data_IF_786957191836
#
_entry.id   IF_786957191836
#
_cell.length_a   1.000
_cell.length_b   1.000
_cell.length_c   1.000
_cell.angle_alpha   90.00
_cell.angle_beta   90.00
_cell.angle_gamma   90.00
#
_symmetry.space_group_name_H-M   'P 1'
#
loop_
_entity.id
_entity.type
_entity.pdbx_description
1 polymer ?
#
# COMPACT_ATOMS: atom_id res chain seq x y z
N UNK A 1 6.95 -1.94 -17.15
CA UNK A 1 7.62 -1.86 -19.32
C UNK A 1 8.79 -0.93 -19.01
N UNK A 2 8.50 -0.03 -19.26
CA UNK A 2 9.81 1.29 -19.87
C UNK A 2 10.98 0.79 -19.00
N UNK A 3 10.23 0.73 -17.64
CA UNK A 3 12.06 0.70 -17.20
C UNK A 3 12.95 -0.10 -17.31
N UNK A 4 12.71 -1.29 -17.42
CA UNK A 4 12.88 -2.45 -17.53
C UNK A 4 14.24 -2.54 -19.63
N UNK A 5 13.54 -1.82 -19.99
CA UNK A 5 14.21 -1.74 -21.04
C UNK A 5 15.12 -0.66 -21.52
N UNK A 6 14.79 0.25 -20.38
CA UNK A 6 16.05 1.37 -19.88
C UNK A 6 16.90 0.45 -19.84
N UNK A 7 17.10 -0.14 -18.47
CA UNK A 7 17.91 -0.90 -17.63
C UNK A 7 19.24 -1.78 -18.36
N UNK A 8 18.00 -2.53 -19.66
CA UNK A 8 18.44 -3.41 -20.46
C UNK A 8 19.47 -2.47 -21.96
N UNK A 9 18.70 -1.34 -22.10
CA UNK A 9 19.83 -0.75 -23.21
C UNK A 9 21.11 -0.11 -22.49
N UNK A 10 20.89 0.45 -21.31
CA UNK A 10 22.14 0.93 -20.57
C UNK A 10 23.57 -0.14 -20.56
N UNK A 11 22.35 -1.52 -20.01
CA UNK A 11 23.85 -2.35 -19.33
C UNK A 11 24.26 -3.15 -20.46
N UNK A 12 23.40 -2.89 -22.20
CA UNK A 12 24.14 -3.58 -23.16
C UNK A 12 25.17 -2.82 -23.79
N UNK A 13 25.02 -1.09 -23.64
CA UNK A 13 25.71 -0.06 -24.27
C UNK A 13 27.26 -0.27 -23.17
N UNK A 14 26.70 -0.41 -21.93
CA UNK A 14 28.05 -0.34 -21.36
C UNK A 14 28.89 -1.47 -21.35
N UNK A 15 28.31 -2.69 -21.90
CA UNK A 15 29.02 -4.11 -21.89
C UNK A 15 29.69 -3.90 -23.57
N UNK A 16 29.32 -2.87 -24.53
CA UNK A 16 30.38 -2.49 -25.55
C UNK A 16 30.99 -1.77 -25.59
N UNK A 17 31.48 -0.82 -24.82
CA UNK A 17 32.23 0.10 -24.55
C UNK A 17 33.49 0.21 -23.57
N UNK A 18 34.44 0.35 -23.77
CA UNK A 18 35.83 0.38 -22.54
C UNK A 18 35.79 0.56 -21.42
N UNK A 19 36.71 0.16 -20.55
CA UNK A 19 36.42 -0.22 -18.85
C UNK A 19 35.76 1.21 -18.18
N UNK A 20 36.14 2.18 -18.69
CA UNK A 20 35.91 3.34 -17.99
C UNK A 20 34.18 3.81 -18.69
N UNK A 21 33.95 3.40 -19.72
CA UNK A 21 32.57 3.57 -19.84
C UNK A 21 31.42 2.62 -19.31
N UNK A 22 32.21 1.22 -19.28
CA UNK A 22 31.42 0.09 -18.58
C UNK A 22 31.40 0.50 -16.32
N UNK A 23 31.83 1.25 -16.27
CA UNK A 23 32.06 2.15 -14.53
C UNK A 23 30.96 3.11 -14.71
N UNK A 24 30.72 4.21 -15.57
CA UNK A 24 30.02 5.29 -15.65
C UNK A 24 28.46 4.74 -16.01
N UNK A 25 28.66 3.48 -16.88
CA UNK A 25 27.05 2.43 -17.30
C UNK A 25 26.73 2.06 -15.94
N UNK A 26 27.42 1.44 -15.38
CA UNK A 26 27.11 0.94 -14.00
C UNK A 26 26.35 2.15 -12.71
N UNK A 27 27.58 3.05 -13.04
CA UNK A 27 27.06 4.53 -11.98
C UNK A 27 25.49 4.83 -12.30
N UNK A 28 25.13 4.99 -14.07
CA UNK A 28 24.23 5.11 -14.47
C UNK A 28 22.45 4.58 -14.26
N UNK A 29 22.98 3.29 -14.41
CA UNK A 29 22.42 1.84 -14.08
C UNK A 29 21.43 2.42 -12.76
N UNK A 30 22.64 2.71 -11.89
CA UNK A 30 22.04 2.41 -10.24
C UNK A 30 21.58 3.66 -10.47
N UNK A 31 21.50 5.07 -10.51
CA UNK A 31 20.96 5.84 -10.63
C UNK A 31 19.60 5.36 -11.00
N UNK A 32 19.01 5.17 -11.95
CA UNK A 32 17.83 4.77 -12.51
C UNK A 32 16.76 3.60 -11.81
N UNK A 33 18.04 2.83 -11.30
CA UNK A 33 17.11 1.73 -10.35
C UNK A 33 16.86 2.68 -8.94
N UNK A 34 17.59 3.72 -8.31
CA UNK A 34 17.07 4.50 -7.24
C UNK A 34 16.08 5.45 -6.83
N UNK A 35 15.78 6.06 -8.49
CA UNK A 35 14.74 6.58 -8.87
C UNK A 35 13.27 5.88 -9.13
N UNK A 36 13.74 5.07 -9.35
CA UNK A 36 12.43 3.96 -10.18
C UNK A 36 12.35 3.11 -8.85
N UNK A 37 12.67 3.09 -7.87
CA UNK A 37 12.02 2.35 -6.54
C UNK A 37 11.68 3.80 -5.48
N UNK A 38 12.41 5.17 -5.68
CA UNK A 38 11.81 6.14 -4.89
C UNK A 38 10.11 6.73 -5.39
N UNK A 39 10.10 6.11 -6.67
CA UNK A 39 8.79 6.87 -7.69
C UNK A 39 7.81 5.43 -7.18
N UNK A 40 8.32 3.76 -6.99
CA UNK A 40 7.22 2.88 -6.79
C UNK A 40 6.38 3.64 -4.95
N UNK A 41 7.84 4.02 -4.17
CA UNK A 41 7.57 3.82 -2.37
C UNK A 41 6.80 5.29 -2.54
N UNK A 42 6.67 6.09 -3.65
CA UNK A 42 5.94 7.38 -3.41
C UNK A 42 4.70 7.41 -4.08
N UNK A 43 4.61 6.54 -5.12
CA UNK A 43 3.52 5.94 -5.53
C UNK A 43 2.14 5.39 -4.48
N UNK A 44 2.74 4.54 -4.07
CA UNK A 44 2.12 3.95 -3.17
C UNK A 44 2.02 4.06 -2.02
N UNK A 45 2.59 5.24 -1.53
CA UNK A 45 2.27 6.11 -0.61
C UNK A 45 1.66 7.14 -0.49
N UNK A 46 1.20 8.33 -2.08
CA UNK A 46 0.15 8.77 -2.22
C UNK A 46 -1.30 7.90 -1.88
N UNK A 47 -1.45 6.75 -2.93
CA UNK A 47 -2.55 5.90 -3.27
C UNK A 47 -2.98 5.50 -1.90
N UNK A 48 -2.18 4.81 -1.05
CA UNK A 48 -2.51 4.40 0.29
C UNK A 48 -2.87 5.04 1.08
N UNK A 49 -2.60 6.42 1.18
CA UNK A 49 -2.98 7.87 2.08
C UNK A 49 -4.18 8.23 1.45
N UNK A 50 -4.20 8.50 0.80
CA UNK A 50 -5.68 8.87 -0.27
C UNK A 50 -6.69 7.26 0.37
N UNK A 51 -6.43 6.45 -0.13
CA UNK A 51 -7.16 5.57 0.29
C UNK A 51 -7.95 5.43 1.75
N UNK A 52 -6.89 5.57 2.62
CA UNK A 52 -7.21 6.12 4.27
C UNK A 52 -8.02 7.24 4.68
N UNK A 53 -7.72 8.50 3.80
CA UNK A 53 -8.53 9.41 4.02
C UNK A 53 -9.40 8.92 2.97
N UNK A 54 -9.47 8.38 2.21
CA UNK A 54 -11.10 8.60 1.69
C UNK A 54 -11.83 7.61 2.62
N UNK A 55 -11.46 6.11 2.94
CA UNK A 55 -12.25 5.48 3.71
C UNK A 55 -12.60 6.30 4.85
N UNK A 56 -12.12 7.02 5.54
CA UNK A 56 -12.60 7.78 6.78
C UNK A 56 -13.69 8.95 6.83
N UNK A 57 -13.42 9.73 5.37
CA UNK A 57 -14.35 10.46 4.83
C UNK A 57 -15.84 10.14 4.74
N UNK A 58 -15.71 8.99 3.91
CA UNK A 58 -16.78 8.48 3.64
C UNK A 58 -17.35 7.60 4.73
N UNK A 59 -16.99 7.25 5.37
CA UNK A 59 -17.60 7.01 6.63
C UNK A 59 -18.46 7.93 7.42
N UNK A 60 -17.93 8.95 7.61
CA UNK A 60 -18.10 10.24 8.50
C UNK A 60 -18.87 10.47 7.83
N UNK A 61 -19.29 10.98 5.96
CA UNK A 61 -20.29 11.33 5.30
C UNK A 61 -21.83 10.18 5.23
N UNK A 62 -20.92 9.19 5.14
CA UNK A 62 -22.68 8.36 5.02
C UNK A 62 -23.16 7.77 6.30
N UNK A 63 -22.43 8.11 7.63
CA UNK A 63 -22.94 7.98 8.45
C UNK A 63 -23.63 9.08 8.98
N UNK A 64 -23.63 9.93 8.67
CA UNK A 64 -24.00 11.60 8.76
C UNK A 64 -25.11 11.56 7.78
N UNK A 65 -25.31 11.17 6.65
CA UNK A 65 -26.41 11.59 6.23
C UNK A 65 -27.69 10.35 6.35
N UNK A 66 -26.63 9.16 6.63
CA UNK A 66 -28.26 8.02 6.87
C UNK A 66 -28.53 8.18 8.40
N UNK A 67 -28.01 9.06 9.22
CA UNK A 67 -28.51 9.70 10.64
C UNK A 67 -30.10 11.20 9.80
N UNK A 68 -29.53 12.14 9.46
CA UNK A 68 -30.38 12.88 8.57
C UNK A 68 -31.05 12.21 7.99
N UNK A 69 -31.12 10.96 7.13
CA UNK A 69 -32.33 10.58 6.50
C UNK A 69 -33.63 9.36 7.90
N UNK A 70 -32.99 9.67 9.13
CA UNK A 70 -33.96 8.94 10.05
C UNK A 70 -33.72 7.47 9.70
N UNK A 71 -32.14 6.81 9.20
CA UNK A 71 -32.20 5.27 8.89
C UNK A 71 -31.90 4.35 10.46
N UNK A 72 -31.04 5.50 11.38
CA UNK A 72 -30.81 5.31 12.72
C UNK A 72 -32.03 5.63 13.57
N UNK A 73 -32.54 5.16 15.14
CA UNK A 73 -33.06 5.36 15.69
C UNK A 73 -32.77 6.89 16.59
N UNK A 74 -33.22 7.63 16.99
CA UNK A 74 -32.83 9.45 17.07
C UNK A 74 -32.36 9.20 18.55
N UNK A 75 -32.27 8.14 19.56
CA UNK A 75 -31.50 8.20 20.13
C UNK A 75 -30.36 6.96 20.59
N UNK A 76 -29.91 6.36 19.39
CA UNK A 76 -28.63 5.73 19.75
C UNK A 76 -27.61 6.18 19.43
N UNK A 77 -26.49 5.99 20.42
CA UNK A 77 -24.96 5.99 20.00
C UNK A 77 -24.45 5.87 18.58
N UNK A 78 -25.01 5.90 17.55
CA UNK A 78 -25.22 5.67 16.44
C UNK A 78 -24.40 5.73 15.40
N UNK A 79 -23.67 7.24 15.56
CA UNK A 79 -23.06 7.92 14.37
C UNK A 79 -21.64 7.49 15.21
N UNK A 80 -21.47 8.14 16.61
CA UNK A 80 -19.81 8.57 17.14
C UNK A 80 -19.50 6.36 17.16
N UNK A 81 -19.77 5.81 17.25
CA UNK A 81 -19.22 4.22 17.58
C UNK A 81 -18.53 4.42 16.25
N UNK A 82 -19.54 4.34 14.90
CA UNK A 82 -18.84 4.00 13.88
C UNK A 82 -17.70 4.93 13.09
N UNK A 83 -17.45 6.22 13.37
CA UNK A 83 -16.47 6.94 12.93
C UNK A 83 -15.38 6.76 13.96
N UNK A 84 -15.53 6.88 15.63
CA UNK A 84 -14.32 6.90 16.51
C UNK A 84 -14.05 5.42 15.76
N UNK A 85 -14.58 4.26 15.51
CA UNK A 85 -13.93 2.80 15.61
C UNK A 85 -13.25 3.29 14.42
N UNK A 86 -13.18 3.74 13.23
CA UNK A 86 -12.81 4.02 11.86
C UNK A 86 -11.85 4.32 11.97
N UNK A 87 -11.59 5.98 12.53
CA UNK A 87 -10.19 5.97 13.05
C UNK A 87 -9.21 5.39 13.82
N UNK A 88 -10.12 4.73 15.03
CA UNK A 88 -8.82 4.12 15.73
C UNK A 88 -8.09 2.73 14.55
N UNK A 89 -8.85 2.59 13.77
CA UNK A 89 -8.47 1.37 13.32
C UNK A 89 -7.73 1.97 11.58
N UNK A 90 -7.90 3.03 11.67
CA UNK A 90 -7.28 3.88 10.62
C UNK A 90 -5.53 3.97 11.60
N UNK A 91 -5.82 4.66 12.64
CA UNK A 91 -4.34 5.06 13.40
C UNK A 91 -3.60 3.64 13.84
N UNK A 92 -4.30 2.35 14.05
CA UNK A 92 -3.80 0.97 14.59
C UNK A 92 -3.04 0.61 13.03
N UNK A 93 -3.65 0.63 12.05
CA UNK A 93 -2.83 0.10 10.29
C UNK A 93 -2.16 0.79 10.28
N UNK A 94 -1.87 2.13 10.69
CA UNK A 94 -1.05 3.39 9.71
C UNK A 94 0.29 2.90 9.65
N UNK A 95 1.18 2.53 11.29
CA UNK A 95 2.29 1.92 10.74
C UNK A 95 2.32 0.83 9.78
N UNK A 96 1.41 -0.31 9.79
CA UNK A 96 1.58 -1.28 8.75
C UNK A 96 1.63 -0.94 6.93
N UNK A 97 0.77 0.22 6.52
CA UNK A 97 0.38 0.90 5.61
C UNK A 97 1.74 1.93 5.05
N UNK A 98 2.47 2.20 6.47
CA UNK A 98 4.06 2.87 6.01
C UNK A 98 5.11 1.33 5.73
N UNK A 99 4.75 0.73 6.25
CA UNK A 99 5.48 -0.75 6.18
C UNK A 99 5.54 -1.34 5.02
N UNK A 100 4.07 -1.61 4.32
CA UNK A 100 4.22 -1.71 3.11
C UNK A 100 4.89 -0.90 2.08
N UNK A 101 4.34 0.41 2.53
CA UNK A 101 4.98 1.61 1.06
C UNK A 101 6.61 1.51 0.95
N UNK A 102 7.08 0.95 2.28
CA UNK A 102 8.64 0.60 2.03
C UNK A 102 9.55 -0.42 1.87
N UNK A 103 8.40 -1.43 1.90
CA UNK A 103 8.62 -2.98 1.74
C UNK A 103 9.47 -3.46 0.70
N UNK A 104 9.56 -2.85 -0.93
CA UNK A 104 9.75 -3.14 -2.00
C UNK A 104 11.35 -2.67 -1.42
N UNK A 105 11.89 -1.63 -0.94
CA UNK A 105 13.15 -1.23 -0.44
C UNK A 105 13.70 -1.90 0.53
N UNK A 106 13.59 -2.87 1.30
CA UNK A 106 13.43 -3.16 2.40
C UNK A 106 13.90 -4.72 1.98
N UNK A 107 12.81 -5.34 1.21
CA UNK A 107 13.29 -6.50 0.58
C UNK A 107 14.70 -6.50 -0.83
N UNK A 108 14.36 -5.91 -1.35
CA UNK A 108 15.80 -5.38 -2.28
C UNK A 108 17.16 -5.65 -1.45
N UNK A 109 17.12 -4.32 -0.26
CA UNK A 109 18.22 -4.59 1.07
C UNK A 109 18.62 -6.32 0.99
N UNK A 110 17.60 -6.63 1.57
CA UNK A 110 17.41 -7.90 2.28
C UNK A 110 18.25 -9.21 1.06
N UNK A 111 17.80 -9.08 -0.12
CA UNK A 111 18.17 -10.01 -1.10
C UNK A 111 20.01 -9.72 -1.84
N UNK A 112 20.06 -8.20 -1.75
CA UNK A 112 21.00 -7.72 -1.63
C UNK A 112 22.11 -8.32 -1.05
N UNK A 113 22.30 -8.50 0.30
CA UNK A 113 23.32 -8.51 1.54
C UNK A 113 23.47 -10.01 1.64
N UNK A 114 21.75 -10.80 1.25
CA UNK A 114 22.24 -12.52 1.35
C UNK A 114 21.55 -13.39 0.64
N UNK A 115 21.82 -14.41 -0.04
CA UNK A 115 21.01 -14.82 -0.75
C UNK A 115 21.05 -16.69 -0.44
N UNK A 116 19.65 -17.13 0.61
CA UNK A 116 19.51 -18.00 1.00
C UNK A 116 18.19 -18.50 1.49
N UNK A 117 17.61 -19.99 2.35
CA UNK A 117 16.34 -19.96 2.54
C UNK A 117 16.49 -19.23 3.95
N UNK A 118 16.91 -19.15 5.05
CA UNK A 118 16.92 -18.04 5.21
C UNK A 118 16.34 -16.51 5.25
N UNK A 119 16.89 -16.22 4.09
CA UNK A 119 16.76 -14.42 3.60
C UNK A 119 15.08 -14.70 3.15
N UNK A 120 14.61 -15.87 2.45
CA UNK A 120 13.53 -16.15 2.18
C UNK A 120 12.38 -16.29 3.13
N UNK A 121 12.59 -16.68 4.24
CA UNK A 121 11.53 -16.98 5.38
C UNK A 121 11.59 -15.74 6.02
N UNK A 122 13.17 -14.69 5.87
CA UNK A 122 13.09 -13.50 6.62
C UNK A 122 11.85 -12.22 5.36
N UNK A 123 12.09 -12.86 4.36
CA UNK A 123 10.91 -12.01 3.55
C UNK A 123 9.92 -12.12 3.45
N UNK A 124 9.22 -13.38 3.79
CA UNK A 124 8.07 -13.35 3.97
C UNK A 124 7.21 -13.21 5.23
N UNK A 125 7.95 -13.14 6.24
CA UNK A 125 7.81 -12.98 7.33
C UNK A 125 7.70 -11.46 7.55
N UNK A 126 8.37 -10.73 6.77
CA UNK A 126 8.60 -9.43 6.66
C UNK A 126 7.18 -9.13 5.95
N UNK A 127 7.29 -9.23 4.70
CA UNK A 127 6.14 -9.05 3.84
C UNK A 127 4.66 -9.22 4.68
N UNK A 128 4.22 -10.63 5.51
CA UNK A 128 3.19 -11.37 6.03
C UNK A 128 3.15 -9.94 7.41
N UNK A 129 3.88 -9.73 7.93
CA UNK A 129 3.45 -8.84 8.99
C UNK A 129 3.18 -7.38 8.72
N UNK A 130 3.46 -6.74 7.58
CA UNK A 130 3.11 -5.71 6.82
C UNK A 130 1.85 -5.98 6.26
N UNK A 131 1.72 -6.65 5.49
CA UNK A 131 0.22 -6.61 4.62
C UNK A 131 -1.14 -7.22 5.14
N UNK A 132 -0.42 -8.25 6.32
CA UNK A 132 -1.78 -9.20 7.17
C UNK A 132 -2.49 -8.12 8.28
N UNK A 133 -1.84 -7.14 8.37
CA UNK A 133 -3.74 -6.95 9.51
C UNK A 133 -4.14 -5.49 8.85
N UNK A 134 -3.64 -5.22 7.43
CA UNK A 134 -3.92 -4.53 6.25
C UNK A 134 -4.77 -4.68 5.24
N UNK A 135 -4.69 -6.41 5.08
CA UNK A 135 -5.80 -6.93 4.16
C UNK A 135 -6.65 -7.43 4.73
N UNK A 136 -6.79 -8.00 6.09
CA UNK A 136 -7.61 -8.52 7.81
C UNK A 136 -8.64 -7.02 7.56
N UNK A 137 -7.91 -5.75 7.80
CA UNK A 137 -8.66 -4.70 8.31
C UNK A 137 -9.90 -4.28 6.89
N UNK A 138 -8.91 -4.24 5.82
CA UNK A 138 -9.96 -4.25 4.30
C UNK A 138 -11.07 -5.07 4.14
N UNK A 139 -10.45 -6.65 4.18
CA UNK A 139 -11.79 -7.21 4.03
C UNK A 139 -12.61 -7.31 5.14
N UNK A 140 -12.39 -7.41 5.93
CA UNK A 140 -13.64 -7.53 7.35
C UNK A 140 -14.12 -6.21 7.63
N UNK A 141 -13.44 -5.03 7.10
CA UNK A 141 -14.38 -3.57 6.71
C UNK A 141 -15.36 -3.82 5.88
N UNK A 142 -14.77 -4.37 4.62
CA UNK A 142 -15.49 -4.43 3.83
C UNK A 142 -16.82 -5.40 3.81
N UNK A 143 -16.41 -6.54 4.64
CA UNK A 143 -17.74 -7.52 4.94
C UNK A 143 -18.84 -6.52 5.76
N UNK A 144 -17.88 -6.23 6.76
CA UNK A 144 -19.07 -5.16 8.09
C UNK A 144 -19.85 -4.40 7.39
N UNK A 145 -19.47 -3.63 6.40
CA UNK A 145 -20.31 -2.81 6.14
C UNK A 145 -21.50 -2.90 4.60
N UNK A 146 -21.24 -4.36 4.29
CA UNK A 146 -21.93 -4.50 3.12
C UNK A 146 -23.25 -4.67 3.73
N UNK A 147 -24.09 -3.85 3.94
CA UNK A 147 -25.45 -3.66 4.41
C UNK A 147 -26.21 -2.34 4.21
N UNK A 148 -27.79 -2.51 3.73
CA UNK A 148 -27.81 -1.18 3.21
C UNK A 148 -27.67 -0.35 3.57
N UNK A 149 -27.43 0.67 2.95
CA UNK A 149 -27.27 2.78 3.13
C UNK A 149 -25.56 2.95 3.44
N UNK A 150 -25.06 1.62 3.30
CA UNK A 150 -23.56 1.63 3.66
C UNK A 150 -22.81 1.50 2.82
N UNK A 151 -23.43 0.98 1.65
CA UNK A 151 -22.41 0.02 0.53
C UNK A 151 -21.35 1.15 -0.10
N UNK A 152 -21.68 2.39 -0.02
CA UNK A 152 -20.27 2.92 -0.56
C UNK A 152 -19.17 3.22 0.80
N UNK A 153 -19.43 2.78 1.72
CA UNK A 153 -18.23 2.49 2.81
C UNK A 153 -17.52 0.98 2.54
N UNK A 154 -18.06 0.28 2.02
CA UNK A 154 -18.12 -1.53 1.65
C UNK A 154 -17.15 -1.33 0.52
N UNK A 155 -17.41 -0.37 -0.36
CA UNK A 155 -16.56 -0.16 -1.71
C UNK A 155 -15.15 0.31 -1.49
N UNK A 156 -15.11 1.33 -0.82
CA UNK A 156 -13.95 1.96 -0.37
C UNK A 156 -12.91 0.92 0.05
N UNK A 157 -13.37 0.03 1.28
CA UNK A 157 -12.89 -0.85 1.93
C UNK A 157 -12.36 -1.97 0.83
N UNK A 158 -13.17 -2.42 -0.42
CA UNK A 158 -12.68 -3.33 -1.16
C UNK A 158 -11.58 -2.79 -2.15
N UNK A 159 -12.08 -1.02 -2.59
CA UNK A 159 -10.81 -1.01 -3.37
C UNK A 159 -9.61 -0.70 -3.13
N UNK A 160 -9.64 -0.78 -1.07
CA UNK A 160 -7.84 -1.07 -0.44
C UNK A 160 -7.93 -2.59 -0.96
N UNK A 161 -8.69 -3.16 -0.33
CA UNK A 161 -8.07 -4.64 -0.38
C UNK A 161 -7.67 -5.05 -1.55
N UNK A 162 -8.31 -4.63 -3.07
CA UNK A 162 -7.82 -4.76 -4.53
C UNK A 162 -6.47 -3.98 -4.21
N UNK A 163 -6.54 -2.57 -4.00
CA UNK A 163 -5.11 -2.33 -4.20
C UNK A 163 -4.02 -3.08 -3.75
N UNK A 164 -4.28 -3.69 -1.88
CA UNK A 164 -3.30 -4.03 -1.32
C UNK A 164 -2.82 -5.52 -1.66
N UNK A 165 -3.63 -6.14 -2.94
CA UNK A 165 -3.38 -7.61 -3.83
C UNK A 165 -2.90 -7.40 -4.61
N UNK A 166 -3.24 -6.28 -5.55
CA UNK A 166 -2.73 -6.38 -6.84
C UNK A 166 -1.34 -5.70 -6.79
N UNK A 167 -0.93 -4.61 -5.92
CA UNK A 167 0.20 -4.32 -5.63
C UNK A 167 1.33 -4.69 -4.66
N UNK A 168 0.94 -5.34 -4.24
CA UNK A 168 2.17 -6.50 -3.33
C UNK A 168 2.78 -7.17 -4.44
#
# INVERSE_FOLDING_TARGET
>A
MKWLTLLFAYSLEAFLNDEDNYIEGWRRAKRVLVIAVKQVVLHRGITLGFLLVAINTVTTVVVENNQSANVYPGSADSIGIPIISTWFLSFLVSPFLLLVTFLPKTLKGIYSTNSGLGTRVESIFIASISYLPCLCLSLLGSLYWTIPNHMSIACWFYLALAYLIFSA
#
